data_IF_743322733626
#
_entry.id   IF_743322733626
#
_cell.length_a   1.000
_cell.length_b   1.000
_cell.length_c   1.000
_cell.angle_alpha   90.00
_cell.angle_beta   90.00
_cell.angle_gamma   90.00
#
_symmetry.space_group_name_H-M   'P 1'
#
loop_
_entity.id
_entity.type
_entity.pdbx_description
1 polymer ?
#
# COMPACT_ATOMS: atom_id res chain seq x y z
N UNK A 1 0.89 -18.01 -11.48
CA UNK A 1 0.26 -17.03 -10.98
C UNK A 1 0.24 -15.98 -10.53
N UNK A 2 -0.54 -14.76 -10.70
CA UNK A 2 -0.01 -13.44 -9.81
C UNK A 2 -1.20 -12.86 -8.91
N UNK A 3 -1.19 -12.26 -7.99
CA UNK A 3 -2.13 -11.54 -7.09
C UNK A 3 -1.99 -10.21 -7.48
N UNK A 4 -3.23 -9.38 -7.21
CA UNK A 4 -3.18 -8.11 -7.17
C UNK A 4 -3.60 -7.59 -6.43
N UNK A 5 -3.47 -6.77 -5.35
CA UNK A 5 -4.28 -6.04 -4.15
C UNK A 5 -4.38 -4.74 -4.22
N UNK A 6 -6.02 -4.46 -4.68
CA UNK A 6 -6.34 -2.82 -4.78
C UNK A 6 -7.21 -2.07 -3.90
N UNK A 7 -7.37 -1.18 -3.68
CA UNK A 7 -7.92 -0.21 -3.05
C UNK A 7 -8.74 0.84 -3.95
N UNK A 8 -10.35 -0.30 -3.50
CA UNK A 8 -11.55 0.75 -4.11
C UNK A 8 -12.21 1.69 -3.52
N UNK A 9 -11.83 1.82 -2.22
CA UNK A 9 -12.70 3.21 -1.68
C UNK A 9 -11.92 3.51 -0.19
N UNK A 10 -11.48 4.54 0.06
CA UNK A 10 -10.92 5.39 1.13
C UNK A 10 -11.96 6.42 2.03
N UNK A 11 -12.34 6.13 2.82
CA UNK A 11 -13.05 7.05 3.74
C UNK A 11 -11.89 7.16 4.77
N UNK A 12 -12.25 8.65 4.92
CA UNK A 12 -11.39 9.41 5.95
C UNK A 12 -12.28 9.74 7.29
N UNK A 13 -12.21 9.75 8.71
CA UNK A 13 -12.90 9.95 9.39
C UNK A 13 -13.03 11.47 10.14
N UNK A 14 -12.10 12.20 9.38
CA UNK A 14 -11.38 13.71 9.54
C UNK A 14 -12.07 14.70 8.54
N UNK A 15 -12.96 15.49 8.99
CA UNK A 15 -13.17 16.80 7.65
C UNK A 15 -12.07 17.95 7.31
N UNK A 16 -11.67 17.72 5.92
CA UNK A 16 -10.75 18.61 5.87
C UNK A 16 -11.26 18.63 4.51
N UNK A 17 -10.77 20.10 3.61
CA UNK A 17 -11.72 20.27 2.62
C UNK A 17 -10.35 19.65 1.14
N UNK A 18 -8.99 18.91 1.39
CA UNK A 18 -8.56 18.29 0.41
C UNK A 18 -7.06 18.06 1.21
N UNK A 19 -6.68 16.58 0.84
CA UNK A 19 -6.36 15.48 1.00
C UNK A 19 -4.95 15.58 0.06
N UNK A 20 -3.44 15.02 0.16
CA UNK A 20 -3.15 14.90 -0.32
C UNK A 20 -2.60 13.33 -0.42
N UNK A 21 -2.58 11.91 -0.53
CA UNK A 21 -2.97 10.10 0.03
C UNK A 21 -1.77 10.37 -0.73
N UNK A 22 -0.76 9.22 0.00
CA UNK A 22 -0.30 8.44 -0.86
C UNK A 22 0.17 7.28 0.55
N UNK A 23 0.43 6.35 -0.05
CA UNK A 23 0.11 4.69 0.63
C UNK A 23 2.30 4.36 0.79
N UNK A 24 1.93 4.06 2.49
CA UNK A 24 3.72 3.13 2.23
C UNK A 24 3.10 1.55 2.34
N UNK A 25 3.66 0.90 1.79
CA UNK A 25 3.08 -0.42 1.59
C UNK A 25 4.42 -1.42 1.92
N UNK A 26 4.20 -2.39 2.67
CA UNK A 26 5.20 -3.40 3.45
C UNK A 26 4.78 -4.58 3.10
N UNK A 27 5.19 -5.55 2.43
CA UNK A 27 4.81 -6.82 2.28
C UNK A 27 5.90 -7.84 2.04
N UNK A 28 5.94 -8.78 2.37
CA UNK A 28 6.73 -10.46 2.29
C UNK A 28 7.72 -10.10 1.22
N UNK A 29 8.80 -10.13 1.02
CA UNK A 29 9.81 -10.66 -0.46
C UNK A 29 9.53 -11.76 -0.80
N UNK A 30 9.74 -11.90 -2.03
CA UNK A 30 8.78 -12.73 -3.19
C UNK A 30 9.46 -13.57 -2.70
N UNK A 31 11.07 -13.80 -2.68
CA UNK A 31 11.76 -15.10 -2.66
C UNK A 31 12.30 -15.33 -1.48
N UNK A 32 12.56 -14.55 -0.44
CA UNK A 32 13.40 -14.60 0.59
C UNK A 32 12.56 -14.12 2.07
N UNK A 33 12.31 -15.30 2.65
CA UNK A 33 11.07 -15.40 4.00
C UNK A 33 11.29 -14.17 4.92
N UNK A 34 12.87 -13.77 5.08
CA UNK A 34 13.67 -12.92 6.16
C UNK A 34 13.62 -11.44 6.02
N UNK A 35 13.49 -11.18 4.58
CA UNK A 35 12.97 -10.26 4.08
C UNK A 35 11.78 -9.41 3.49
N UNK A 36 11.60 -8.17 3.72
CA UNK A 36 10.09 -7.18 3.43
C UNK A 36 10.51 -6.43 2.15
N UNK A 37 9.67 -5.69 1.62
CA UNK A 37 9.58 -5.06 0.79
C UNK A 37 9.20 -4.23 1.30
N UNK A 38 9.24 -2.77 1.24
CA UNK A 38 8.98 -1.14 1.38
C UNK A 38 8.54 -0.17 -0.19
N UNK A 39 7.78 -0.11 -0.06
CA UNK A 39 7.02 1.40 -0.85
C UNK A 39 6.55 1.86 -1.21
N UNK A 40 6.33 3.09 -2.01
CA UNK A 40 4.90 3.93 -1.64
C UNK A 40 4.26 3.96 -2.98
N UNK A 41 2.72 4.20 -2.87
CA UNK A 41 1.84 4.31 -3.92
C UNK A 41 0.94 5.46 -3.67
N UNK A 42 0.70 5.91 -4.68
CA UNK A 42 1.16 6.06 -6.27
C UNK A 42 2.39 7.34 -6.12
N UNK A 43 3.12 6.96 -6.97
CA UNK A 43 4.17 8.03 -7.26
C UNK A 43 4.10 8.87 -6.81
N UNK A 44 3.18 10.26 -7.24
CA UNK A 44 2.65 10.78 -7.09
C UNK A 44 1.47 11.37 -5.40
N UNK A 45 1.44 11.92 -4.53
CA UNK A 45 0.33 11.87 -4.08
C UNK A 45 -1.09 12.18 -4.81
N UNK A 46 -2.33 11.73 -4.30
CA UNK A 46 -3.16 11.85 -4.57
C UNK A 46 -3.74 13.59 -4.34
N UNK A 47 -4.48 14.11 -4.76
CA UNK A 47 -5.38 15.44 -4.63
C UNK A 47 -6.56 15.05 -3.99
N UNK A 48 -7.15 14.81 -3.25
CA UNK A 48 -8.40 14.37 -2.71
C UNK A 48 -9.24 15.15 -2.60
N UNK A 49 -10.47 15.44 -3.14
CA UNK A 49 -11.45 16.56 -2.49
C UNK A 49 -12.63 15.42 -1.64
N UNK A 50 -12.52 14.90 -0.35
CA UNK A 50 -13.40 14.06 -0.30
C UNK A 50 -15.06 14.77 -0.34
N UNK A 51 -15.75 13.76 -0.88
CA UNK A 51 -17.64 13.91 -1.15
C UNK A 51 -18.12 14.28 0.52
N UNK A 52 -19.34 14.76 0.42
CA UNK A 52 -20.29 14.41 1.53
C UNK A 52 -20.10 13.37 2.98
N UNK A 53 -19.47 12.43 2.43
CA UNK A 53 -19.17 11.09 3.09
C UNK A 53 -17.69 10.81 3.94
N UNK A 54 -17.29 11.91 3.30
CA UNK A 54 -15.68 11.77 3.20
C UNK A 54 -14.84 10.55 2.71
N UNK A 55 -15.58 9.99 1.45
CA UNK A 55 -15.19 8.58 0.83
C UNK A 55 -14.73 9.12 -0.51
N UNK A 56 -13.34 8.53 -0.82
CA UNK A 56 -12.70 8.92 -1.79
C UNK A 56 -12.61 7.33 -3.02
N UNK A 57 -13.33 7.75 -4.10
CA UNK A 57 -13.40 6.42 -4.61
C UNK A 57 -12.15 6.13 -5.59
N UNK A 58 -11.48 5.08 -5.48
CA UNK A 58 -10.33 4.74 -7.13
C UNK A 58 -10.79 4.21 -7.81
N UNK A 59 -11.70 3.52 -7.86
CA UNK A 59 -12.74 2.59 -9.02
C UNK A 59 -13.06 4.03 -10.30
N UNK A 60 -13.25 4.15 -11.10
CA UNK A 60 -13.54 5.20 -12.13
C UNK A 60 -15.26 4.46 -12.19
N UNK A 61 -15.81 4.58 -12.58
CA UNK A 61 -17.45 4.50 -12.53
C UNK A 61 -17.05 4.01 -14.08
N UNK A 62 -17.07 2.51 -14.60
CA UNK A 62 -17.52 1.83 -15.50
C UNK A 62 -16.76 0.62 -15.74
N UNK A 63 -17.44 -0.92 -16.16
CA UNK A 63 -17.05 -2.11 -16.41
C UNK A 63 -15.52 -2.34 -16.25
N UNK A 64 -14.84 -2.47 -15.50
CA UNK A 64 -13.05 -3.20 -15.76
C UNK A 64 -12.70 -1.85 -15.41
N UNK A 65 -12.83 -0.80 -14.27
CA UNK A 65 -12.09 -0.06 -13.36
C UNK A 65 -11.52 -0.99 -12.81
N UNK A 66 -10.26 -0.66 -12.58
CA UNK A 66 -9.42 -1.22 -11.85
C UNK A 66 -9.10 -0.21 -10.12
N UNK A 67 -9.24 -0.63 -9.17
CA UNK A 67 -9.20 0.47 -7.92
C UNK A 67 -8.03 0.66 -7.96
N UNK A 68 -6.93 1.61 -7.00
CA UNK A 68 -5.55 2.00 -6.86
C UNK A 68 -4.71 1.23 -6.06
N UNK A 69 -3.99 -0.05 -7.41
CA UNK A 69 -3.21 -0.65 -7.27
C UNK A 69 -2.18 -0.09 -6.04
N UNK A 70 -1.95 -1.15 -5.03
CA UNK A 70 -1.21 -1.40 -4.15
C UNK A 70 0.09 -2.16 -4.35
N UNK A 71 -0.12 -3.36 -4.58
CA UNK A 71 1.03 -4.83 -4.21
C UNK A 71 0.64 -5.52 -5.95
N UNK A 72 1.50 -6.05 -6.70
CA UNK A 72 1.32 -6.74 -7.99
C UNK A 72 2.40 -7.93 -7.62
N UNK A 73 2.20 -9.01 -7.20
CA UNK A 73 3.40 -10.03 -7.09
C UNK A 73 3.25 -11.37 -7.18
N UNK A 74 4.09 -12.56 -7.25
CA UNK A 74 3.46 -13.87 -7.43
C UNK A 74 2.44 -14.12 -6.33
N UNK A 75 1.78 -15.26 -6.43
CA UNK A 75 1.84 -16.15 -5.34
C UNK A 75 2.36 -16.17 -4.62
N UNK A 76 2.40 -15.91 -3.11
CA UNK A 76 3.50 -17.08 -2.36
C UNK A 76 3.04 -18.48 -2.55
N UNK A 77 4.54 -18.91 -1.99
CA UNK A 77 4.29 -20.41 -2.24
C UNK A 77 3.32 -21.27 -0.90
N UNK A 78 3.64 -20.61 -0.34
CA UNK A 78 2.60 -21.05 1.15
C UNK A 78 1.16 -21.12 1.19
N UNK A 79 0.58 -19.85 -0.30
CA UNK A 79 -0.57 -19.06 -0.02
C UNK A 79 -0.61 -18.30 0.74
N UNK A 80 0.08 -18.25 1.28
CA UNK A 80 -0.31 -16.91 2.63
C UNK A 80 0.72 -15.66 2.52
N UNK A 81 0.09 -14.47 2.87
CA UNK A 81 0.86 -13.07 2.77
C UNK A 81 0.19 -11.84 3.73
N UNK A 82 1.44 -11.82 4.29
CA UNK A 82 1.20 -10.80 5.39
C UNK A 82 1.86 -9.20 4.23
N UNK A 83 0.47 -8.24 4.72
CA UNK A 83 0.84 -7.15 4.54
C UNK A 83 0.57 -5.96 4.99
N UNK A 84 1.43 -4.83 5.20
CA UNK A 84 0.75 -3.98 5.94
C UNK A 84 1.32 -2.80 5.67
N UNK A 85 0.02 -1.59 5.91
CA UNK A 85 0.33 -0.21 4.29
C UNK A 85 -0.21 0.91 5.75
N UNK A 86 0.50 1.78 5.69
CA UNK A 86 0.63 3.11 6.35
C UNK A 86 -0.12 4.10 5.47
N UNK A 87 -1.52 4.60 5.47
CA UNK A 87 -2.22 5.76 5.05
C UNK A 87 -1.63 7.23 5.31
N UNK A 88 -0.71 7.99 4.46
CA UNK A 88 -0.34 9.14 4.76
C UNK A 88 -0.85 10.37 4.10
N UNK A 89 -0.38 11.56 4.75
CA UNK A 89 -1.13 12.40 4.45
C UNK A 89 0.17 13.63 4.22
N UNK A 90 0.30 13.75 2.34
CA UNK A 90 1.89 14.59 2.24
C UNK A 90 1.58 16.00 2.37
N UNK A 91 2.79 16.78 3.72
CA UNK A 91 2.51 17.91 3.88
C UNK A 91 3.21 19.28 3.31
N UNK A 92 4.11 18.06 2.48
CA UNK A 92 5.01 19.13 1.43
C UNK A 92 4.60 19.14 0.37
N UNK A 93 4.61 20.27 -0.89
CA UNK A 93 3.96 20.47 -1.88
C UNK A 93 4.22 19.58 -3.27
N UNK A 94 5.37 19.30 -2.65
CA UNK A 94 6.76 18.60 -4.50
C UNK A 94 7.04 17.29 -3.94
N UNK A 95 6.06 16.34 -2.68
CA UNK A 95 6.83 15.15 -2.29
C UNK A 95 6.50 13.84 -3.24
N UNK A 96 7.36 13.16 -4.07
CA UNK A 96 6.94 12.05 -4.64
C UNK A 96 7.44 10.35 -3.88
N UNK A 97 6.97 9.47 -4.44
CA UNK A 97 7.01 8.32 -4.00
C UNK A 97 8.73 7.91 -3.13
N UNK A 98 9.23 8.20 -4.72
CA UNK A 98 10.66 8.00 -4.23
C UNK A 98 11.45 8.59 -3.32
N UNK A 99 10.87 10.37 -2.86
CA UNK A 99 11.26 11.00 -1.75
C UNK A 99 11.08 10.73 -0.52
N UNK A 100 9.92 9.95 -0.31
CA UNK A 100 8.97 9.48 0.96
C UNK A 100 10.27 7.83 0.77
N UNK A 101 10.27 7.57 0.16
CA UNK A 101 11.07 6.19 0.21
C UNK A 101 12.01 6.28 0.90
N UNK A 102 13.24 7.13 0.28
CA UNK A 102 14.39 7.95 0.84
C UNK A 102 14.06 8.10 2.04
N UNK A 103 13.22 8.89 2.07
CA UNK A 103 13.18 9.85 3.79
C UNK A 103 13.38 8.45 4.83
N UNK A 104 12.38 7.33 4.37
CA UNK A 104 12.35 6.11 4.92
C UNK A 104 13.61 5.34 4.95
N UNK A 105 14.24 5.38 4.25
CA UNK A 105 15.70 4.49 4.05
C UNK A 105 16.54 5.00 4.66
N UNK A 106 16.70 6.45 4.54
CA UNK A 106 17.60 7.54 5.45
C UNK A 106 17.41 6.83 7.18
N UNK A 107 16.24 7.02 7.68
CA UNK A 107 15.68 7.11 8.60
C UNK A 107 15.92 5.48 9.36
N UNK A 108 16.45 4.92 8.95
CA UNK A 108 16.43 3.14 8.81
C UNK A 108 18.07 2.78 8.61
N UNK A 109 18.27 4.23 8.58
CA UNK A 109 19.77 3.97 8.28
C UNK A 109 20.49 3.26 6.92
N UNK A 110 19.65 2.64 6.03
CA UNK A 110 19.83 2.04 4.63
C UNK A 110 20.46 2.83 3.63
N UNK A 111 21.55 2.79 3.04
CA UNK A 111 22.12 2.97 2.29
C UNK A 111 21.64 3.37 0.55
N UNK A 112 20.89 2.14 0.52
CA UNK A 112 20.57 2.17 -0.74
C UNK A 112 18.91 1.47 -1.15
N UNK A 113 18.11 1.99 -1.98
CA UNK A 113 17.02 1.86 -2.77
C UNK A 113 17.73 0.87 -3.55
N UNK A 114 16.43 -0.59 -3.14
CA UNK A 114 17.05 -1.41 -3.78
C UNK A 114 16.99 -1.44 -5.71
N UNK A 115 17.19 -2.28 -6.64
CA UNK A 115 16.81 -1.29 -8.20
C UNK A 115 15.63 -1.76 -8.63
N UNK A 116 15.41 -0.75 -9.56
CA UNK A 116 13.86 -0.54 -9.63
C UNK A 116 13.37 -2.28 -10.14
N UNK A 117 14.28 -3.07 -10.32
CA UNK A 117 13.32 -4.15 -10.96
C UNK A 117 12.34 -4.65 -10.01
N UNK A 118 11.17 -4.87 -11.84
CA UNK A 118 9.76 -5.43 -11.23
C UNK A 118 9.62 -6.40 -10.33
N UNK A 119 9.91 -6.19 -8.79
CA UNK A 119 9.50 -7.22 -8.13
C UNK A 119 7.62 -7.32 -8.08
N UNK A 120 7.47 -6.08 -8.07
CA UNK A 120 5.79 -5.38 -7.86
C UNK A 120 5.14 -5.88 -9.08
N UNK A 121 5.80 -5.72 -10.51
CA UNK A 121 4.99 -5.84 -11.56
C UNK A 121 5.11 -4.16 -11.82
N UNK A 122 5.41 -3.29 -11.34
CA UNK A 122 5.56 -1.87 -11.81
C UNK A 122 6.84 -1.73 -11.66
N UNK A 123 7.19 -0.28 -12.03
CA UNK A 123 8.67 0.56 -12.00
C UNK A 123 8.72 1.26 -10.90
N UNK A 124 7.91 1.17 -9.45
CA UNK A 124 8.15 1.80 -8.89
C UNK A 124 9.10 1.50 -8.10
N UNK A 125 9.95 2.45 -7.19
CA UNK A 125 10.92 1.73 -6.42
C UNK A 125 11.00 1.66 -5.05
N UNK A 126 11.89 0.45 -4.74
CA UNK A 126 11.09 -0.29 -3.47
C UNK A 126 12.32 -0.01 -2.46
N UNK A 127 12.42 -0.31 -1.56
CA UNK A 127 13.16 -1.06 -0.21
C UNK A 127 13.44 -1.98 0.34
N UNK A 128 14.47 -3.11 0.50
CA UNK A 128 14.52 -4.26 0.95
C UNK A 128 14.69 -3.57 2.43
N UNK A 129 14.19 -4.83 3.60
CA UNK A 129 14.60 -4.25 5.17
C UNK A 129 14.10 -6.16 5.25
N UNK A 130 14.90 -6.50 6.45
CA UNK A 130 14.43 -7.64 7.42
C UNK A 130 13.65 -7.54 7.98
N UNK A 131 13.10 -8.61 8.12
CA UNK A 131 11.32 -8.68 9.29
C UNK A 131 11.34 -8.12 10.69
N UNK A 132 13.07 -7.80 11.17
CA UNK A 132 13.53 -7.62 12.35
C UNK A 132 13.38 -5.86 12.30
N UNK A 133 13.21 -5.14 10.98
CA UNK A 133 13.11 -3.79 10.65
C UNK A 133 11.74 -3.66 10.67
N UNK A 134 10.72 -4.33 10.62
CA UNK A 134 9.55 -3.90 10.28
C UNK A 134 8.80 -3.24 11.71
N UNK A 135 8.63 -3.31 13.11
CA UNK A 135 8.47 -2.40 14.25
C UNK A 135 9.14 -1.42 13.82
N UNK A 136 10.49 -0.92 13.23
CA UNK A 136 10.84 0.04 13.25
C UNK A 136 10.86 1.38 12.30
N UNK A 137 9.53 0.74 11.01
CA UNK A 137 9.16 1.36 10.28
C UNK A 137 8.11 2.32 10.50
N UNK A 138 7.40 2.17 11.65
CA UNK A 138 6.16 2.99 12.42
C UNK A 138 6.57 4.18 12.64
N UNK A 139 8.13 3.93 13.62
CA UNK A 139 8.85 4.56 14.36
C UNK A 139 9.95 5.74 12.81
N UNK A 140 10.17 5.44 12.22
CA UNK A 140 11.17 6.41 11.01
C UNK A 140 9.62 7.19 10.31
N UNK A 141 8.62 6.40 10.15
CA UNK A 141 7.20 7.09 9.59
C UNK A 141 7.00 8.07 10.58
N UNK A 142 7.12 7.86 11.95
CA UNK A 142 6.68 9.11 12.88
C UNK A 142 7.96 10.57 12.62
N UNK A 143 8.87 10.39 12.29
CA UNK A 143 9.77 10.89 12.04
C UNK A 143 9.83 11.86 10.67
N UNK A 144 9.31 11.58 9.90
CA UNK A 144 9.25 11.93 8.66
C UNK A 144 7.65 13.18 9.14
N UNK A 145 8.01 14.34 8.06
CA UNK A 145 6.86 15.31 8.40
C UNK A 145 5.19 15.19 7.78
N UNK A 146 5.24 14.17 7.40
CA UNK A 146 3.56 13.57 6.83
C UNK A 146 3.02 12.97 8.49
N UNK A 147 1.63 13.56 7.67
CA UNK A 147 0.42 13.04 8.41
C UNK A 147 -0.10 11.79 8.54
N UNK A 148 0.26 10.83 9.52
CA UNK A 148 -0.29 9.38 9.53
C UNK A 148 -1.78 9.63 9.62
N UNK A 149 -2.46 8.86 8.47
CA UNK A 149 -4.20 8.92 8.80
C UNK A 149 -4.52 7.54 9.20
N UNK A 150 -3.85 6.47 9.27
CA UNK A 150 -4.01 5.44 9.41
C UNK A 150 -2.80 3.98 9.47
N UNK A 151 -3.01 3.11 9.96
CA UNK A 151 -2.26 1.55 9.69
C UNK A 151 -3.42 0.76 9.30
N UNK A 152 -3.00 -0.12 8.72
CA UNK A 152 -3.63 -1.58 8.08
C UNK A 152 -2.50 -2.38 8.14
N UNK A 153 -3.37 -3.63 8.77
CA UNK A 153 -2.43 -4.67 8.81
C UNK A 153 -3.38 -5.93 8.07
N UNK A 154 -2.38 -6.63 6.96
CA UNK A 154 -3.90 -7.87 6.64
C UNK A 154 -2.67 -8.45 6.89
N UNK A 155 -3.65 -10.31 7.05
CA UNK A 155 -2.87 -11.69 6.59
C UNK A 155 -3.82 -12.17 6.38
N UNK A 156 -3.62 -12.37 4.59
CA UNK A 156 -4.54 -13.30 3.66
C UNK A 156 -4.03 -14.68 3.25
N UNK A 157 -4.85 -15.64 3.69
CA UNK A 157 -4.09 -17.10 3.30
C UNK A 157 -5.38 -17.21 1.64
N UNK A 158 -5.09 -17.73 0.90
CA UNK A 158 -5.44 -17.78 -0.80
C UNK A 158 -5.57 -18.86 -0.84
N UNK A 159 -6.70 -19.68 -0.03
CA UNK A 159 -6.97 -21.56 -0.02
C UNK A 159 -8.31 -21.00 -1.49
N UNK A 160 -8.00 -22.36 -2.00
CA UNK A 160 -8.61 -22.70 -3.09
C UNK A 160 -10.07 -21.52 -3.64
N UNK A 161 -11.00 -21.29 -2.12
CA UNK A 161 -12.00 -20.81 -2.75
C UNK A 161 -12.08 -19.33 -2.46
N UNK A 162 -10.72 -18.85 -2.39
CA UNK A 162 -10.75 -17.16 -2.05
C UNK A 162 -11.17 -16.49 -3.56
N UNK A 163 -10.95 -17.00 -4.29
CA UNK A 163 -11.41 -16.47 -5.87
C UNK A 163 -12.16 -17.25 -6.21
N UNK A 164 -12.80 -17.90 -5.92
CA UNK A 164 -13.86 -18.84 -6.47
C UNK A 164 -15.67 -17.91 -6.88
N UNK A 165 -15.68 -16.61 -5.78
CA UNK A 165 -16.83 -15.81 -5.78
C UNK A 165 -16.71 -14.79 -6.46
N UNK A 166 -15.48 -14.42 -7.09
CA UNK A 166 -14.89 -13.77 -7.94
C UNK A 166 -14.26 -12.30 -6.82
N UNK A 167 -13.80 -11.39 -7.35
CA UNK A 167 -13.65 -10.36 -6.87
C UNK A 167 -14.32 -9.77 -5.72
N UNK A 168 -14.03 -9.94 -3.89
CA UNK A 168 -14.96 -9.46 -3.41
C UNK A 168 -14.46 -8.22 -2.18
N UNK A 169 -15.06 -7.50 -2.32
CA UNK A 169 -15.36 -6.05 -1.83
C UNK A 169 -14.99 -6.63 0.04
N UNK A 170 -13.56 -6.05 0.33
CA UNK A 170 -13.06 -6.79 1.94
C UNK A 170 -13.04 -5.44 2.53
N UNK A 171 -13.07 -5.04 3.74
CA UNK A 171 -13.61 -3.79 4.51
C UNK A 171 -12.14 -4.19 5.78
N UNK A 172 -11.49 -3.10 6.01
CA UNK A 172 -10.53 -2.90 6.90
C UNK A 172 -10.83 -1.46 7.47
N UNK A 173 -10.24 -1.58 9.04
CA UNK A 173 -10.69 0.04 9.39
C UNK A 173 -8.72 0.19 10.29
N UNK A 174 -8.15 1.24 10.24
CA UNK A 174 -7.14 1.75 11.07
C UNK A 174 -6.94 2.89 11.21
N UNK A 175 -6.38 3.35 12.03
CA UNK A 175 -6.59 4.71 12.88
C UNK A 175 -7.82 6.07 12.47
N UNK A 176 -7.47 6.68 11.36
CA UNK A 176 -9.09 7.27 10.87
C UNK A 176 -9.14 7.02 9.72
N UNK A 177 -9.29 5.83 9.32
CA UNK A 177 -9.57 5.64 7.71
C UNK A 177 -10.23 4.26 8.17
N UNK A 178 -11.04 4.03 7.26
CA UNK A 178 -11.36 2.72 6.32
C UNK A 178 -11.37 2.33 4.98
N UNK A 179 -11.09 1.34 5.03
CA UNK A 179 -11.00 1.05 3.62
C UNK A 179 -11.64 -0.12 2.93
N UNK A 180 -12.16 -0.03 1.66
CA UNK A 180 -13.03 -1.36 1.00
C UNK A 180 -11.84 -1.31 -0.01
N UNK A 181 -10.71 -2.70 -0.05
CA UNK A 181 -9.90 -3.37 -1.12
C UNK A 181 -10.82 -5.02 -1.31
N UNK A 182 -10.47 -5.23 -2.26
CA UNK A 182 -10.23 -6.30 -3.33
C UNK A 182 -8.77 -6.84 -3.44
N UNK A 183 -9.25 -8.37 -3.92
CA UNK A 183 -7.83 -8.82 -4.65
C UNK A 183 -8.41 -9.82 -5.88
N UNK A 184 -7.44 -9.88 -6.37
CA UNK A 184 -8.02 -10.03 -7.86
C UNK A 184 -6.69 -11.22 -8.53
N UNK A 185 -6.82 -12.27 -8.85
CA UNK A 185 -5.43 -13.19 -9.97
C UNK A 185 -5.65 -12.16 -10.85
N UNK A 186 -4.38 -12.02 -11.45
CA UNK A 186 -3.67 -11.62 -12.98
C UNK A 186 -3.86 -13.10 -13.53
N UNK A 187 -4.50 -13.32 -14.17
CA UNK A 187 -4.30 -14.75 -15.27
C UNK A 187 -4.20 -13.91 -16.37
N UNK A 188 -2.96 -14.70 -17.02
CA UNK A 188 -1.94 -14.55 -18.19
C UNK A 188 -2.18 -15.97 -18.82
#
# INVERSE_FOLDING_TARGET
MKIRLEINQLTIDRPKKRWRIYFVVVAEHPTDPDKMVVTTVPDEPIKVTPNQENNIHFDDEGPGSEGLLLLKRNMPPGKELNVHFYVRHSRSGIRNAANALHDIATELGIDALGPTENILGTNIPWLEITKKSLPHIGKALARIPDREMGFISMFERFGDEFFADGEIDRKKTGGYCNIVYSWALDVK
#
